data_IF_893269734633
#
_entry.id   IF_893269734633
#
_cell.length_a   1.000
_cell.length_b   1.000
_cell.length_c   1.000
_cell.angle_alpha   90.00
_cell.angle_beta   90.00
_cell.angle_gamma   90.00
#
_symmetry.space_group_name_H-M   'P 1'
#
loop_
_entity.id
_entity.type
_entity.pdbx_description
1 polymer ?
#
# COMPACT_ATOMS: atom_id res chain seq x y z
N UNK A 1 19.50 -6.25 31.19
CA UNK A 1 18.61 -5.99 30.21
C UNK A 1 19.44 -5.37 28.88
N UNK A 2 19.32 -6.26 28.34
CA UNK A 2 20.22 -5.93 26.92
C UNK A 2 19.68 -4.89 26.45
N UNK A 3 20.39 -3.86 26.00
CA UNK A 3 20.10 -3.12 24.92
C UNK A 3 19.82 -3.32 23.33
N UNK A 4 18.92 -3.42 23.13
CA UNK A 4 18.69 -4.26 21.54
C UNK A 4 19.66 -3.26 20.42
N UNK A 5 20.61 -3.95 19.69
CA UNK A 5 21.95 -3.77 19.30
C UNK A 5 21.46 -2.54 18.38
N UNK A 6 22.19 -1.92 17.69
CA UNK A 6 21.91 -0.71 17.22
C UNK A 6 21.69 -1.25 15.71
N UNK A 7 22.00 -2.20 15.31
CA UNK A 7 21.81 -3.06 13.96
C UNK A 7 19.98 -3.39 13.81
N UNK A 8 19.68 -3.58 15.04
CA UNK A 8 18.12 -4.12 14.98
C UNK A 8 17.16 -3.31 15.20
N UNK A 9 17.68 -1.82 15.38
CA UNK A 9 16.79 -0.37 15.34
C UNK A 9 16.93 0.20 13.97
N UNK A 10 18.42 -0.02 12.88
CA UNK A 10 18.39 -0.18 11.64
C UNK A 10 17.55 -1.00 11.08
N UNK A 11 17.43 -1.81 11.49
CA UNK A 11 16.20 -2.81 10.29
C UNK A 11 14.92 -2.77 11.17
N UNK A 12 14.87 -1.30 11.64
CA UNK A 12 13.33 -1.14 12.45
C UNK A 12 11.64 -1.43 10.68
N UNK A 13 11.09 -2.49 10.70
CA UNK A 13 10.34 -2.87 9.83
C UNK A 13 9.20 -1.74 9.35
N UNK A 14 9.15 -1.20 7.81
CA UNK A 14 8.88 -0.68 6.87
C UNK A 14 7.52 -1.19 6.74
N UNK A 15 6.75 -0.27 6.80
CA UNK A 15 4.69 -0.86 6.21
C UNK A 15 4.76 0.71 5.38
N UNK A 16 3.86 0.04 3.99
CA UNK A 16 3.01 0.84 3.26
C UNK A 16 1.69 0.71 3.52
N UNK A 17 0.78 1.47 3.79
CA UNK A 17 -0.47 1.89 4.35
C UNK A 17 -1.34 1.59 2.82
N UNK A 18 -1.88 0.77 2.42
CA UNK A 18 -2.96 1.28 1.60
C UNK A 18 -4.43 1.90 1.57
N UNK A 19 -4.55 2.38 0.40
CA UNK A 19 -5.90 3.75 -0.03
C UNK A 19 -6.94 3.12 0.82
N UNK A 20 -7.54 1.86 0.81
CA UNK A 20 -8.78 1.67 2.05
C UNK A 20 -9.04 2.09 3.28
N UNK A 21 -7.50 1.75 3.88
CA UNK A 21 -7.03 2.28 5.46
C UNK A 21 -7.09 3.60 5.11
N UNK A 22 -6.75 4.45 4.66
CA UNK A 22 -6.69 6.26 4.70
C UNK A 22 -8.25 6.70 4.51
N UNK A 23 -9.13 5.61 3.65
CA UNK A 23 -10.20 6.68 2.94
C UNK A 23 -11.24 5.84 4.35
N UNK A 24 -11.32 4.91 4.66
CA UNK A 24 -12.00 4.42 5.75
C UNK A 24 -11.98 5.34 6.98
N UNK A 25 -10.26 5.54 7.17
CA UNK A 25 -10.12 6.47 8.82
C UNK A 25 -10.64 7.71 8.05
N UNK A 26 -10.38 8.55 7.09
CA UNK A 26 -10.63 9.82 6.96
C UNK A 26 -12.46 9.98 7.60
N UNK A 27 -13.23 8.92 6.99
CA UNK A 27 -14.90 8.91 6.93
C UNK A 27 -15.22 8.64 8.19
N UNK A 28 -14.50 7.64 8.81
CA UNK A 28 -15.16 7.12 10.56
C UNK A 28 -13.53 7.22 11.40
N UNK A 29 -12.72 7.37 11.32
CA UNK A 29 -11.24 7.36 12.74
C UNK A 29 -11.85 5.96 12.92
N UNK A 30 -11.90 5.06 11.93
CA UNK A 30 -12.01 3.34 12.48
C UNK A 30 -10.70 2.50 12.84
N UNK A 31 -9.35 3.31 12.10
CA UNK A 31 -8.30 3.14 12.60
C UNK A 31 -7.45 4.29 12.76
N UNK A 32 -7.72 4.96 13.89
CA UNK A 32 -7.01 6.04 14.45
C UNK A 32 -5.75 5.20 16.08
N UNK A 33 -6.60 4.36 16.23
CA UNK A 33 -5.96 4.03 17.22
C UNK A 33 -4.93 3.08 16.63
N UNK A 34 -5.11 2.22 15.71
CA UNK A 34 -3.71 1.33 14.85
C UNK A 34 -2.73 2.39 14.46
N UNK A 35 -2.92 3.24 13.53
CA UNK A 35 -2.41 4.67 13.18
C UNK A 35 -1.36 5.17 13.96
N UNK A 36 -2.03 5.74 15.36
CA UNK A 36 -1.12 6.58 16.23
C UNK A 36 -0.34 5.16 17.07
N UNK A 37 -1.05 3.68 17.12
CA UNK A 37 0.32 2.91 17.93
C UNK A 37 1.11 2.21 16.31
N UNK A 38 1.18 2.46 15.74
CA UNK A 38 2.23 2.06 14.48
C UNK A 38 3.36 1.97 15.08
N UNK A 39 4.02 0.68 14.97
CA UNK A 39 5.74 0.69 15.40
C UNK A 39 6.28 0.85 14.16
N UNK A 40 6.00 0.76 13.19
CA UNK A 40 6.81 0.66 11.91
C UNK A 40 6.99 1.89 11.04
N UNK A 41 8.05 2.11 10.37
CA UNK A 41 8.37 3.19 9.39
C UNK A 41 7.40 3.67 8.19
N UNK A 42 6.81 4.48 8.61
CA UNK A 42 5.46 4.22 7.39
C UNK A 42 5.97 4.91 6.06
N UNK A 43 6.33 4.10 5.06
CA UNK A 43 6.84 4.46 3.50
C UNK A 43 5.40 4.80 2.73
N UNK A 44 5.03 6.24 1.92
CA UNK A 44 4.19 6.46 1.36
C UNK A 44 4.14 6.31 -0.37
N UNK A 45 3.68 5.09 -0.79
CA UNK A 45 3.32 4.93 -1.81
C UNK A 45 3.06 5.71 -3.21
N UNK A 46 3.45 6.27 -4.29
CA UNK A 46 2.92 7.27 -4.78
C UNK A 46 1.77 6.85 -5.77
N UNK A 47 1.42 5.35 -5.80
CA UNK A 47 0.45 5.13 -6.50
C UNK A 47 -0.80 5.19 -5.44
N UNK A 48 -0.89 5.34 -3.99
CA UNK A 48 -1.85 4.97 -2.85
C UNK A 48 -2.06 6.87 -3.13
N UNK A 49 -0.98 8.37 -3.06
CA UNK A 49 -1.46 9.17 -3.27
C UNK A 49 -1.89 9.41 -4.85
N UNK A 50 -1.64 8.99 -5.94
CA UNK A 50 -2.67 9.47 -7.08
C UNK A 50 -3.76 8.87 -7.07
N UNK A 51 -4.24 7.95 -6.45
CA UNK A 51 -5.87 7.13 -6.16
C UNK A 51 -6.21 8.22 -4.92
N UNK A 52 -5.51 8.76 -4.07
CA UNK A 52 -6.27 9.59 -2.61
C UNK A 52 -6.51 10.77 -3.80
N UNK A 53 -5.69 11.13 -4.63
CA UNK A 53 -5.59 12.80 -5.04
C UNK A 53 -6.92 12.77 -5.95
N UNK A 54 -6.84 11.55 -7.18
CA UNK A 54 -8.01 11.50 -7.55
C UNK A 54 -9.46 11.17 -7.31
N UNK A 55 -9.38 10.65 -6.21
CA UNK A 55 -10.98 10.72 -5.41
C UNK A 55 -10.92 11.56 -4.18
N UNK A 56 -9.98 12.49 -3.84
CA UNK A 56 -10.71 14.06 -3.26
C UNK A 56 -11.47 14.62 -3.53
N UNK A 57 -12.36 15.06 -2.47
CA UNK A 57 -13.94 15.55 -3.16
C UNK A 57 -13.88 17.12 -1.93
N UNK A 58 -12.94 17.05 -1.16
CA UNK A 58 -12.92 17.86 -0.29
C UNK A 58 -11.66 19.03 0.08
N UNK A 59 -11.70 20.00 0.57
CA UNK A 59 -10.59 20.47 0.73
C UNK A 59 -9.93 19.65 2.15
N UNK A 60 -10.37 19.18 2.95
CA UNK A 60 -10.18 18.47 3.95
C UNK A 60 -9.15 16.99 3.21
N UNK A 61 -9.55 16.45 2.33
CA UNK A 61 -8.85 15.43 1.81
C UNK A 61 -7.31 16.10 0.89
N UNK A 62 -7.95 16.89 0.34
CA UNK A 62 -6.54 17.60 -0.44
C UNK A 62 -5.67 17.89 0.26
N UNK A 63 -5.63 18.49 1.72
CA UNK A 63 -4.62 18.64 2.57
C UNK A 63 -4.17 17.47 3.38
N UNK A 64 -5.34 16.36 3.11
CA UNK A 64 -4.33 15.35 4.56
C UNK A 64 -3.47 14.70 3.16
N UNK A 65 -3.82 14.98 1.77
CA UNK A 65 -3.04 14.00 0.61
C UNK A 65 -1.72 15.01 0.88
N UNK A 66 -1.83 16.41 0.72
CA UNK A 66 -0.96 17.23 0.76
C UNK A 66 0.54 16.91 1.67
N UNK A 67 -0.32 17.24 2.77
CA UNK A 67 0.68 16.69 4.58
C UNK A 67 1.08 14.84 3.98
N UNK A 68 0.76 14.22 3.78
CA UNK A 68 1.58 13.00 3.51
C UNK A 68 2.42 13.24 2.52
N UNK A 69 2.15 13.39 1.53
CA UNK A 69 3.18 13.56 0.38
C UNK A 69 4.52 14.89 1.30
N UNK A 70 4.29 15.86 1.90
CA UNK A 70 5.16 16.51 2.55
C UNK A 70 5.88 15.83 3.40
N UNK A 71 5.23 15.05 4.17
CA UNK A 71 5.81 14.63 5.71
C UNK A 71 6.29 12.77 5.35
N UNK A 72 6.20 11.98 4.07
CA UNK A 72 6.24 10.89 4.65
C UNK A 72 7.03 10.82 3.06
N UNK A 73 8.40 9.58 3.20
CA UNK A 73 9.05 9.48 2.19
C UNK A 73 8.10 8.66 1.33
N UNK A 74 7.83 9.28 0.16
CA UNK A 74 7.51 8.45 -1.35
C UNK A 74 8.23 7.60 -1.86
N UNK A 75 7.74 6.25 -2.53
CA UNK A 75 7.55 5.22 -2.84
C UNK A 75 7.51 4.92 -4.30
N UNK A 76 7.94 4.79 -5.23
CA UNK A 76 7.01 4.93 -6.47
C UNK A 76 7.78 3.25 -6.97
N UNK A 77 6.61 2.95 -8.01
CA UNK A 77 7.37 1.74 -8.75
C UNK A 77 8.22 2.05 -9.89
N UNK A 78 9.32 0.98 -9.93
CA UNK A 78 10.26 1.38 -11.14
C UNK A 78 10.16 0.35 -12.58
N UNK A 79 10.65 0.95 -13.17
CA UNK A 79 10.72 0.27 -14.69
C UNK A 79 9.90 -1.00 -14.89
N UNK A 80 10.74 -2.00 -13.91
CA UNK A 80 10.95 -3.53 -13.83
C UNK A 80 9.29 -3.87 -13.16
N UNK A 81 9.07 -2.88 -12.13
CA UNK A 81 7.84 -3.44 -11.57
C UNK A 81 6.43 -2.94 -12.19
N UNK A 82 6.50 -2.11 -13.30
CA UNK A 82 5.61 -1.60 -14.01
C UNK A 82 5.45 -2.90 -15.15
N UNK A 83 6.68 -3.29 -16.24
CA UNK A 83 6.71 -4.21 -16.97
C UNK A 83 6.34 -5.49 -16.10
N UNK A 84 6.39 -5.72 -15.12
CA UNK A 84 5.82 -6.93 -14.01
C UNK A 84 4.89 -7.22 -14.12
N UNK A 85 4.07 -6.00 -13.55
CA UNK A 85 2.44 -5.76 -12.94
C UNK A 85 1.75 -5.85 -13.99
N UNK A 86 1.89 -5.44 -15.23
CA UNK A 86 1.10 -6.30 -16.48
C UNK A 86 1.02 -7.74 -16.64
N UNK A 87 2.51 -8.07 -17.03
CA UNK A 87 2.02 -9.79 -16.60
C UNK A 87 1.22 -10.31 -15.75
N UNK A 88 1.50 -9.74 -14.53
CA UNK A 88 0.41 -10.26 -12.83
C UNK A 88 -1.04 -10.14 -13.24
N UNK A 89 -0.79 -9.01 -13.77
CA UNK A 89 -2.63 -8.28 -14.19
C UNK A 89 -3.33 -9.28 -14.93
N UNK A 90 -2.71 -9.79 -16.01
CA UNK A 90 -2.72 -10.66 -17.28
C UNK A 90 -3.14 -12.09 -16.78
N UNK A 91 -2.23 -12.63 -15.46
CA UNK A 91 -2.36 -14.17 -14.87
C UNK A 91 -3.99 -14.10 -14.04
N UNK A 92 -3.90 -12.48 -13.46
CA UNK A 92 -5.68 -12.56 -12.68
C UNK A 92 -6.55 -12.60 -13.42
N UNK A 93 -6.80 -11.98 -14.10
CA UNK A 93 -7.45 -11.90 -15.48
C UNK A 93 -7.75 -13.21 -16.40
N UNK A 94 -6.89 -13.90 -16.44
CA UNK A 94 -7.03 -15.46 -16.83
C UNK A 94 -7.43 -16.35 -15.66
N UNK A 95 -7.19 -16.25 -14.89
CA UNK A 95 -7.62 -16.99 -13.64
C UNK A 95 -8.98 -16.60 -12.78
N UNK A 96 -9.37 -15.60 -12.75
CA UNK A 96 -10.53 -14.87 -12.03
C UNK A 96 -11.80 -14.55 -13.22
N UNK A 97 -11.47 -14.20 -14.47
CA UNK A 97 -12.07 -13.93 -14.92
C UNK A 97 -12.64 -12.33 -15.05
N UNK A 98 -11.56 -11.62 -14.39
CA UNK A 98 -11.94 -10.25 -14.31
C UNK A 98 -12.14 -9.10 -15.71
N UNK A 99 -13.28 -8.60 -15.29
CA UNK A 99 -13.36 -7.37 -16.62
C UNK A 99 -12.67 -6.32 -16.24
N UNK A 100 -12.55 -5.54 -17.64
CA UNK A 100 -11.79 -4.39 -17.59
C UNK A 100 -11.51 -3.72 -16.38
N UNK A 101 -12.79 -3.37 -15.74
CA UNK A 101 -12.63 -2.22 -15.16
C UNK A 101 -11.74 -2.93 -13.73
N UNK A 102 -12.08 -3.91 -13.50
CA UNK A 102 -11.60 -4.85 -12.39
C UNK A 102 -10.01 -4.99 -12.68
N UNK A 103 -9.67 -5.26 -13.74
CA UNK A 103 -8.13 -5.51 -14.10
C UNK A 103 -7.65 -3.92 -14.02
N UNK A 104 -7.90 -2.83 -14.15
CA UNK A 104 -7.71 -1.73 -14.26
C UNK A 104 -7.44 -1.48 -12.64
N UNK A 105 -8.51 -1.51 -11.71
CA UNK A 105 -8.64 -1.27 -10.58
C UNK A 105 -7.37 -2.41 -9.44
N UNK A 106 -7.13 -3.76 -9.87
CA UNK A 106 -6.10 -4.66 -9.41
C UNK A 106 -4.94 -4.13 -9.80
N UNK A 107 -4.52 -3.47 -10.93
CA UNK A 107 -3.40 -3.18 -11.42
C UNK A 107 -2.84 -2.13 -10.44
N UNK A 108 -3.62 -1.12 -9.69
CA UNK A 108 -3.18 -0.32 -8.53
C UNK A 108 -2.43 -1.50 -7.80
N UNK A 109 -3.73 -2.30 -7.26
CA UNK A 109 -3.01 -2.93 -6.34
C UNK A 109 -1.46 -3.66 -6.37
N UNK A 110 -1.58 -4.25 -7.55
CA UNK A 110 -0.16 -5.39 -7.64
C UNK A 110 0.88 -4.36 -8.14
N UNK A 111 1.33 -2.88 -8.50
CA UNK A 111 1.68 -1.57 -7.95
C UNK A 111 2.35 -2.06 -6.97
N UNK A 112 1.03 -1.55 -6.05
CA UNK A 112 1.45 -1.11 -4.66
C UNK A 112 2.16 -2.56 -4.18
N UNK A 113 1.87 -4.24 -4.20
CA UNK A 113 2.38 -4.59 -4.18
C UNK A 113 3.48 -5.02 -3.76
N UNK A 114 3.85 -4.93 -5.60
CA UNK A 114 5.25 -5.39 -5.84
C UNK A 114 6.19 -3.97 -5.01
N UNK A 115 5.90 -2.57 -5.37
CA UNK A 115 6.52 -1.81 -4.28
C UNK A 115 6.96 -2.08 -2.81
N UNK A 116 6.41 -2.87 -2.07
CA UNK A 116 6.08 -3.72 -0.87
C UNK A 116 7.03 -4.71 -0.50
N UNK A 117 7.12 -5.65 -1.64
CA UNK A 117 8.06 -6.25 -1.91
C UNK A 117 9.69 -6.12 -2.39
N UNK A 118 9.63 -4.91 -3.06
CA UNK A 118 11.56 -4.48 -3.19
C UNK A 118 11.38 -3.85 -1.71
N UNK A 119 10.71 -3.06 -1.08
CA UNK A 119 11.21 -2.47 -0.07
C UNK A 119 10.97 -3.17 1.12
N UNK A 120 11.01 -4.84 1.27
CA UNK A 120 10.98 -5.86 2.09
C UNK A 120 9.72 -5.05 3.40
N UNK A 121 8.58 -4.42 2.58
CA UNK A 121 7.51 -3.75 3.70
C UNK A 121 6.42 -4.57 3.65
N UNK A 122 5.72 -4.44 4.72
CA UNK A 122 4.74 -4.71 5.23
C UNK A 122 3.69 -4.01 4.36
N UNK A 123 2.50 -4.58 3.84
CA UNK A 123 1.45 -4.22 3.74
C UNK A 123 0.38 -3.89 4.76
N UNK A 124 -0.13 -3.02 4.81
CA UNK A 124 -1.39 -2.87 5.25
C UNK A 124 -3.01 -2.14 4.72
N UNK A 125 -3.77 -3.06 4.87
CA UNK A 125 -5.05 -2.86 3.92
C UNK A 125 -5.93 -3.45 4.66
N UNK A 126 -7.41 -2.79 4.69
CA UNK A 126 -8.47 -3.47 5.61
C UNK A 126 -9.70 -3.68 4.23
N UNK A 127 -9.19 -4.03 2.86
CA UNK A 127 -9.92 -4.51 2.06
C UNK A 127 -8.64 -5.68 1.35
N UNK A 128 -8.54 -7.17 1.72
CA UNK A 128 -7.91 -7.39 1.83
C UNK A 128 -7.99 -8.90 0.33
N UNK A 129 -9.15 -8.92 -0.03
CA UNK A 129 -9.92 -9.87 -0.94
C UNK A 129 -8.28 -9.81 -2.19
N UNK A 130 -8.27 -8.63 -2.49
CA UNK A 130 -7.22 -8.30 -4.09
C UNK A 130 -5.99 -8.81 -3.86
N UNK A 131 -5.45 -8.19 -2.91
CA UNK A 131 -3.95 -7.86 -2.24
C UNK A 131 -4.03 -9.86 -1.50
N UNK A 132 -5.04 -10.94 -1.12
CA UNK A 132 -4.90 -12.37 -1.11
C UNK A 132 -4.68 -12.94 -2.66
N UNK A 133 -5.30 -12.52 -3.66
CA UNK A 133 -5.12 -12.64 -4.85
C UNK A 133 -3.49 -12.67 -5.48
N UNK A 134 -3.28 -11.52 -5.28
CA UNK A 134 -1.84 -11.32 -5.71
C UNK A 134 -0.83 -12.11 -4.96
N UNK A 135 -1.10 -12.06 -3.66
CA UNK A 135 0.34 -13.08 -2.98
C UNK A 135 0.08 -14.00 -3.32
N UNK A 136 -0.80 -14.76 -4.02
CA UNK A 136 -0.94 -15.99 -4.44
C UNK A 136 0.31 -16.03 -5.95
N UNK A 137 0.67 -15.14 -6.38
CA UNK A 137 1.33 -14.73 -7.67
C UNK A 137 2.46 -14.26 -7.30
N UNK A 138 2.28 -13.28 -6.40
CA UNK A 138 4.09 -12.40 -5.53
C UNK A 138 4.05 -12.75 -4.11
N UNK A 139 5.34 -12.66 -3.74
CA UNK A 139 5.35 -13.07 -2.34
C UNK A 139 5.43 -11.50 -1.60
N UNK A 140 4.68 -10.94 -1.16
CA UNK A 140 5.01 -9.82 -0.30
C UNK A 140 4.47 -10.23 1.36
N UNK A 141 4.34 -9.21 2.14
CA UNK A 141 4.46 -9.50 3.73
C UNK A 141 2.51 -8.44 3.81
N UNK A 142 1.76 -9.16 3.69
CA UNK A 142 0.47 -8.79 4.58
C UNK A 142 -0.22 -8.49 5.69
N UNK A 143 -0.50 -7.51 6.32
CA UNK A 143 -1.47 -7.48 7.54
C UNK A 143 -2.57 -6.38 7.04
N UNK A 144 -3.52 -7.64 7.69
CA UNK A 144 -5.10 -6.94 7.41
C UNK A 144 -5.55 -6.14 8.03
N UNK A 145 -6.70 -5.13 8.65
CA UNK A 145 -7.02 -4.36 9.44
C UNK A 145 -8.25 -4.50 9.25
#
# INVERSE_FOLDING_TARGET
>A
MEWPNPVTLATANLAIIDTSVYIDNLRSRRFEKELLGLQFIVRCSAVVLAELSGGARSREMSRFVDTMAKNLRIIAPNEREWVESGKIVARLVAAKGYDIHKAREIHFDVLIALTARRMGAYLITCDASDFIAIRDLVGFNLICW
#
